data_IF_242639507249
#
_entry.id   IF_242639507249
#
_cell.length_a   1.000
_cell.length_b   1.000
_cell.length_c   1.000
_cell.angle_alpha   90.00
_cell.angle_beta   90.00
_cell.angle_gamma   90.00
#
_symmetry.space_group_name_H-M   'P 1'
#
loop_
_entity.id
_entity.type
_entity.pdbx_description
1 polymer ?
#
# COMPACT_ATOMS: atom_id res chain seq x y z
N UNK A 1 10.66 -0.23 3.47
CA UNK A 1 9.80 -1.40 4.04
C UNK A 1 10.51 -2.19 2.79
N UNK A 2 10.42 -3.61 2.98
CA UNK A 2 10.59 -4.78 2.56
C UNK A 2 9.32 -5.34 1.90
N UNK A 3 8.98 -5.33 0.63
CA UNK A 3 7.85 -6.71 0.68
C UNK A 3 8.38 -7.22 -0.23
N UNK A 4 7.50 -8.84 -0.93
CA UNK A 4 7.75 -9.44 -1.79
C UNK A 4 6.74 -9.72 -2.98
N UNK A 5 7.01 -9.34 -4.18
CA UNK A 5 6.00 -9.37 -5.16
C UNK A 5 6.23 -10.62 -6.02
N UNK A 6 5.56 -11.65 -6.49
CA UNK A 6 6.35 -12.99 -7.11
C UNK A 6 7.12 -13.35 -6.77
N UNK A 7 7.61 -13.72 -5.48
CA UNK A 7 9.14 -13.89 -5.29
C UNK A 7 10.46 -12.92 -4.97
N UNK A 8 10.08 -11.55 -5.85
CA UNK A 8 10.91 -10.59 -5.95
C UNK A 8 10.72 -9.98 -4.68
N UNK A 9 12.02 -9.19 -3.66
CA UNK A 9 12.14 -8.53 -3.40
C UNK A 9 12.12 -6.85 -3.56
N UNK A 10 11.29 -6.08 -3.14
CA UNK A 10 11.07 -5.08 -3.55
C UNK A 10 10.95 -3.65 -2.45
N UNK A 11 11.72 -2.62 -2.44
CA UNK A 11 12.13 -2.02 -1.20
C UNK A 11 10.98 -0.92 -1.36
N UNK A 12 10.45 -0.06 -0.66
CA UNK A 12 9.79 0.89 -1.09
C UNK A 12 9.87 1.72 0.53
N UNK A 13 10.47 3.66 0.17
CA UNK A 13 10.27 4.22 1.05
C UNK A 13 9.61 5.46 1.16
N UNK A 14 8.39 5.54 1.93
CA UNK A 14 7.60 6.01 2.44
C UNK A 14 7.27 7.12 3.61
N UNK A 15 6.96 7.79 3.82
CA UNK A 15 6.48 9.38 4.75
C UNK A 15 5.50 8.93 4.90
N UNK A 16 5.25 9.01 6.10
CA UNK A 16 3.41 9.76 6.12
C UNK A 16 2.89 11.12 5.90
N UNK A 17 2.27 11.21 5.48
CA UNK A 17 2.10 12.73 4.61
C UNK A 17 0.70 13.42 5.39
N UNK A 18 -0.03 12.38 5.74
CA UNK A 18 -1.53 13.19 6.86
C UNK A 18 -1.63 12.08 7.81
N UNK A 19 -2.72 12.40 8.71
CA UNK A 19 -2.87 11.12 9.61
C UNK A 19 -4.38 11.61 9.99
N UNK A 20 -5.29 11.81 10.06
CA UNK A 20 -6.84 11.92 10.02
C UNK A 20 -7.58 10.96 11.16
N UNK A 21 -7.34 11.29 12.64
CA UNK A 21 -8.38 10.60 13.47
C UNK A 21 -9.73 10.18 13.56
N UNK A 22 -10.56 11.42 12.68
CA UNK A 22 -12.16 11.76 12.86
C UNK A 22 -12.07 10.22 11.84
N UNK A 23 -11.77 10.73 10.71
CA UNK A 23 -12.01 9.42 9.28
C UNK A 23 -11.07 7.96 9.31
N UNK A 24 -10.05 7.88 10.64
CA UNK A 24 -9.61 6.82 11.13
C UNK A 24 -8.77 6.60 9.81
N UNK A 25 -7.98 7.83 9.31
CA UNK A 25 -7.20 7.41 7.85
C UNK A 25 -5.67 7.78 8.13
N UNK A 26 -5.22 7.21 7.34
CA UNK A 26 -3.45 7.62 7.02
C UNK A 26 -3.18 7.57 5.70
N UNK A 27 -2.85 8.15 5.55
CA UNK A 27 -2.04 8.89 3.94
C UNK A 27 -0.61 8.80 3.92
N UNK A 28 0.05 7.64 3.05
CA UNK A 28 1.55 7.46 2.85
C UNK A 28 2.20 7.77 1.47
N UNK A 29 2.93 8.36 1.35
CA UNK A 29 3.69 9.21 0.14
C UNK A 29 4.55 7.83 -0.60
N UNK A 30 5.02 6.93 -0.83
CA UNK A 30 6.14 6.98 -1.60
C UNK A 30 7.21 7.89 -2.25
N UNK A 31 8.31 7.81 -1.60
CA UNK A 31 9.52 9.34 -2.23
C UNK A 31 10.50 9.03 -2.65
N UNK A 32 10.80 7.50 -2.66
CA UNK A 32 12.40 6.24 -3.11
C UNK A 32 11.71 5.08 -3.38
N UNK A 33 12.62 4.03 -4.24
CA UNK A 33 12.85 3.00 -4.22
C UNK A 33 12.33 2.49 -5.49
N UNK A 34 12.15 0.82 -5.45
CA UNK A 34 11.68 0.18 -6.71
C UNK A 34 9.92 0.62 -6.95
N UNK A 35 9.09 1.26 -6.21
CA UNK A 35 7.31 1.75 -6.75
C UNK A 35 7.70 2.97 -7.66
N UNK A 36 8.66 4.07 -7.30
CA UNK A 36 8.78 4.72 -8.15
C UNK A 36 9.82 4.94 -9.49
N UNK A 37 10.46 3.19 -9.83
CA UNK A 37 10.87 3.32 -11.35
C UNK A 37 9.67 3.44 -12.11
N UNK A 38 8.42 2.84 -11.95
CA UNK A 38 7.35 2.39 -12.86
C UNK A 38 6.13 3.61 -12.42
N UNK A 39 5.69 4.52 -11.61
CA UNK A 39 4.94 5.07 -11.55
C UNK A 39 5.75 6.46 -10.85
N UNK A 40 5.40 7.63 -11.88
CA UNK A 40 5.75 9.03 -11.46
C UNK A 40 5.51 9.65 -9.56
N UNK A 41 4.36 9.17 -9.48
CA UNK A 41 3.52 9.24 -7.85
C UNK A 41 2.76 7.72 -7.46
N UNK A 42 3.20 7.90 -6.36
CA UNK A 42 2.32 6.77 -5.43
C UNK A 42 1.88 7.12 -4.24
N UNK A 43 0.58 6.79 -3.36
CA UNK A 43 0.76 7.13 -2.76
C UNK A 43 -0.76 5.99 -1.79
N UNK A 44 -0.90 5.70 -0.92
CA UNK A 44 -1.52 4.68 -0.25
C UNK A 44 -2.37 5.99 0.62
N UNK A 45 -3.75 5.09 0.66
CA UNK A 45 -4.23 5.84 1.64
C UNK A 45 -5.15 4.42 2.15
N UNK A 46 -4.93 4.49 3.83
CA UNK A 46 -5.89 3.88 4.30
C UNK A 46 -6.75 4.33 5.37
N UNK A 47 -8.39 3.63 5.18
CA UNK A 47 -8.93 4.39 6.15
C UNK A 47 -9.76 2.67 6.75
N UNK A 48 -10.24 3.29 7.89
CA UNK A 48 -10.95 2.23 8.88
C UNK A 48 -12.36 2.68 9.48
N UNK A 49 -13.33 1.69 8.60
CA UNK A 49 -14.59 1.76 9.26
C UNK A 49 -14.69 0.18 10.10
N UNK A 50 -16.05 0.59 10.78
CA UNK A 50 -15.95 -0.65 11.99
C UNK A 50 -16.37 -1.90 11.61
N UNK A 51 -16.48 -2.39 10.27
CA UNK A 51 -16.34 -3.40 9.64
C UNK A 51 -15.24 -3.54 8.72
N UNK A 52 -14.63 -2.99 8.13
CA UNK A 52 -14.34 -2.91 7.25
C UNK A 52 -12.80 -1.94 6.99
N UNK A 53 -11.76 -2.02 6.32
CA UNK A 53 -10.64 -1.04 5.75
C UNK A 53 -10.80 -0.91 3.99
N UNK A 54 -10.52 0.65 3.95
CA UNK A 54 -10.21 0.64 2.78
C UNK A 54 -8.77 1.10 2.67
N UNK A 55 -7.95 0.09 1.42
CA UNK A 55 -6.73 0.33 0.97
C UNK A 55 -7.13 1.07 -0.61
N UNK A 56 -6.47 2.39 -0.53
CA UNK A 56 -6.47 3.23 -1.96
C UNK A 56 -5.34 3.36 -2.19
N UNK A 57 -4.87 2.95 -3.57
CA UNK A 57 -3.56 3.79 -4.48
C UNK A 57 -4.03 4.80 -5.43
N UNK A 58 -3.29 5.54 -4.90
CA UNK A 58 -3.12 7.38 -5.77
C UNK A 58 -2.19 6.92 -6.43
N UNK A 59 -2.41 6.47 -8.33
CA UNK A 59 -0.84 6.85 -8.69
C UNK A 59 -1.06 7.29 -9.86
N UNK A 60 0.29 7.59 -10.57
CA UNK A 60 0.31 8.83 -11.76
C UNK A 60 1.35 7.26 -12.60
N UNK A 61 1.56 6.52 -13.33
CA UNK A 61 2.31 6.05 -14.50
C UNK A 61 3.17 6.76 -14.69
N UNK A 62 4.35 6.23 -15.27
CA UNK A 62 5.19 7.18 -15.74
C UNK A 62 4.80 7.05 -17.68
N UNK A 63 4.81 5.95 -17.98
CA UNK A 63 4.27 5.41 -19.29
C UNK A 63 2.87 4.93 -19.63
N UNK A 64 2.24 4.95 -20.32
CA UNK A 64 0.92 3.85 -20.36
C UNK A 64 1.13 2.47 -20.27
N UNK A 65 2.00 2.05 -20.66
CA UNK A 65 2.45 0.62 -20.89
C UNK A 65 2.57 -0.20 -18.99
N UNK A 66 3.24 0.98 -18.27
CA UNK A 66 2.97 0.45 -17.00
C UNK A 66 1.79 -0.47 -16.64
N UNK A 67 1.69 -1.39 -15.96
CA UNK A 67 0.76 -2.30 -15.46
C UNK A 67 0.07 -1.24 -13.95
N UNK A 68 -1.13 -1.81 -14.34
CA UNK A 68 -2.07 -1.42 -12.82
C UNK A 68 -1.38 -1.99 -11.44
N UNK A 69 -1.04 -1.27 -10.69
CA UNK A 69 -0.12 -1.61 -9.18
C UNK A 69 -1.40 -3.19 -8.19
N UNK A 70 -1.94 -3.67 -9.32
CA UNK A 70 -2.92 -4.63 -8.41
C UNK A 70 -1.99 -6.22 -8.10
N UNK A 71 -0.93 -6.03 -8.55
CA UNK A 71 0.28 -7.10 -7.86
C UNK A 71 0.20 -6.42 -6.41
N UNK A 72 0.83 -4.99 -6.27
CA UNK A 72 0.77 -4.30 -4.95
C UNK A 72 -0.59 -4.73 -4.13
N UNK A 73 -1.94 -4.76 -4.48
CA UNK A 73 -2.67 -4.95 -3.90
C UNK A 73 -3.21 -6.34 -3.56
N UNK A 74 -2.57 -7.65 -4.40
CA UNK A 74 -2.96 -8.74 -3.54
C UNK A 74 -1.79 -8.76 -2.86
N UNK A 75 -0.36 -8.09 -2.80
CA UNK A 75 -0.07 -8.31 -1.46
C UNK A 75 -0.63 -7.62 -0.42
N UNK A 76 -1.16 -6.80 -0.31
CA UNK A 76 -1.95 -5.85 0.85
C UNK A 76 -2.90 -6.66 1.61
N UNK A 77 -3.78 -7.65 0.47
CA UNK A 77 -4.49 -8.89 0.71
C UNK A 77 -3.86 -9.91 2.34
N UNK A 78 -2.85 -10.34 1.44
CA UNK A 78 -1.83 -10.81 2.02
C UNK A 78 -1.65 -10.99 3.70
N UNK A 79 -0.85 -9.66 3.30
CA UNK A 79 -0.53 -8.84 4.79
C UNK A 79 -1.61 -8.83 6.12
N UNK A 80 -3.03 -8.24 5.58
CA UNK A 80 -4.31 -8.27 6.28
C UNK A 80 -4.61 -9.47 6.87
N UNK A 81 -4.87 -10.79 5.70
CA UNK A 81 -4.72 -11.88 6.03
C UNK A 81 -3.85 -12.95 7.43
N UNK A 82 -2.73 -12.23 7.08
CA UNK A 82 -2.09 -12.81 8.05
C UNK A 82 -2.29 -12.01 9.60
N UNK A 83 -2.69 -11.08 9.54
CA UNK A 83 -2.76 -9.86 10.39
C UNK A 83 -3.94 -10.28 11.25
N UNK A 84 -4.74 -10.69 10.51
CA UNK A 84 -6.08 -11.52 10.99
C UNK A 84 -6.13 -12.36 11.83
N UNK A 85 -5.26 -13.47 11.10
CA UNK A 85 -4.93 -14.46 11.95
C UNK A 85 -4.36 -14.46 12.86
N UNK A 86 -3.34 -13.64 13.00
CA UNK A 86 -2.43 -13.57 14.54
C UNK A 86 -3.00 -12.61 15.47
N UNK A 87 -4.27 -11.81 15.22
CA UNK A 87 -5.11 -11.19 16.18
C UNK A 87 -6.56 -12.20 16.90
N UNK A 88 -6.67 -12.82 15.65
CA UNK A 88 -7.91 -13.54 16.00
C UNK A 88 -7.30 -15.42 16.56
N UNK A 89 -6.04 -15.43 16.79
CA UNK A 89 -5.07 -16.28 17.70
C UNK A 89 -5.18 -15.72 19.23
N UNK A 90 -5.47 -15.00 19.51
CA UNK A 90 -5.46 -14.43 20.58
C UNK A 90 -7.31 -14.63 21.66
#
# INVERSE_FOLDING_TARGET
MLIIIAGQKKFIKQVIEAIDPYKKSICWKAIERDVLEMYSSFTIITSHEPQWTIWTFDYEKKTEDIPEPLSYLGHVVDVIKDMEGHLLKN
#
